data_IF_380757683418
#
_entry.id   IF_380757683418
#
_cell.length_a   1.000
_cell.length_b   1.000
_cell.length_c   1.000
_cell.angle_alpha   90.00
_cell.angle_beta   90.00
_cell.angle_gamma   90.00
#
_symmetry.space_group_name_H-M   'P 1'
#
loop_
_entity.id
_entity.type
_entity.pdbx_description
1 polymer ?
#
# COMPACT_ATOMS: atom_id res chain seq x y z
N UNK A 1 -6.11 67.29 -7.88
CA UNK A 1 -7.25 65.91 -6.89
C UNK A 1 -6.32 65.30 -6.09
N UNK A 2 -5.52 65.74 -5.11
CA UNK A 2 -4.62 65.18 -4.63
C UNK A 2 -5.34 64.00 -3.65
N UNK A 3 -4.90 63.01 -3.72
CA UNK A 3 -5.71 62.09 -2.59
C UNK A 3 -4.64 61.84 -1.37
N UNK A 4 -5.36 62.83 -0.59
CA UNK A 4 -4.75 62.95 0.79
C UNK A 4 -5.37 61.33 1.10
N UNK A 5 -4.19 59.97 2.14
CA UNK A 5 -4.69 59.67 2.66
C UNK A 5 -3.32 58.50 3.02
N UNK A 6 -3.04 58.57 4.67
CA UNK A 6 -1.38 58.13 5.24
C UNK A 6 -1.85 56.37 5.72
N UNK A 7 -3.04 55.67 5.17
CA UNK A 7 -3.01 54.63 5.32
C UNK A 7 -2.87 53.63 4.05
N UNK A 8 -3.13 54.24 3.11
CA UNK A 8 -2.98 53.58 1.36
C UNK A 8 -1.53 53.13 1.40
N UNK A 9 -0.34 54.41 1.98
CA UNK A 9 0.46 54.53 1.38
C UNK A 9 1.67 53.04 2.23
N UNK A 10 1.03 52.58 3.57
CA UNK A 10 1.81 51.63 4.01
C UNK A 10 1.56 50.59 2.66
N UNK A 11 0.70 49.98 2.54
CA UNK A 11 0.56 48.98 1.83
C UNK A 11 1.16 49.04 0.34
N UNK A 12 0.84 50.60 -0.56
CA UNK A 12 2.29 50.99 -1.32
C UNK A 12 3.77 50.62 -1.29
N UNK A 13 3.80 50.84 -0.13
CA UNK A 13 5.52 51.04 0.05
C UNK A 13 6.17 49.63 0.80
N UNK A 14 4.77 48.73 1.62
CA UNK A 14 5.03 47.13 1.44
C UNK A 14 4.91 46.46 -0.05
N UNK A 15 4.22 46.44 -0.99
CA UNK A 15 3.83 46.46 -1.81
C UNK A 15 5.12 46.27 -3.16
N UNK A 16 5.65 47.59 -3.05
CA UNK A 16 6.65 47.73 -3.51
C UNK A 16 8.09 47.22 -2.99
N UNK A 17 8.22 47.03 -2.00
CA UNK A 17 9.16 46.00 -1.08
C UNK A 17 9.14 44.64 -1.40
N UNK A 18 7.91 44.14 -1.75
CA UNK A 18 7.89 42.89 -1.93
C UNK A 18 8.21 42.72 -3.28
N UNK A 19 7.72 43.79 -4.08
CA UNK A 19 8.30 43.40 -5.68
C UNK A 19 10.10 43.53 -5.74
N UNK A 20 10.14 44.52 -4.92
CA UNK A 20 11.98 44.22 -4.65
C UNK A 20 12.13 43.05 -4.22
N UNK A 21 11.96 42.39 -3.83
CA UNK A 21 12.42 41.06 -2.86
C UNK A 21 12.19 40.00 -3.88
N UNK A 22 11.65 39.96 -4.69
CA UNK A 22 10.87 38.96 -6.01
C UNK A 22 11.94 39.32 -6.53
N UNK A 23 12.21 40.53 -7.05
CA UNK A 23 13.62 40.72 -7.80
C UNK A 23 14.65 40.20 -7.50
N UNK A 24 15.12 40.33 -6.00
CA UNK A 24 16.14 40.06 -6.36
C UNK A 24 16.15 38.77 -5.75
N UNK A 25 15.36 37.92 -5.50
CA UNK A 25 15.40 36.36 -5.66
C UNK A 25 15.37 35.77 -6.84
N UNK A 26 15.05 36.70 -8.15
CA UNK A 26 15.19 36.15 -9.52
C UNK A 26 17.03 36.54 -9.55
N UNK A 27 17.54 37.02 -8.79
CA UNK A 27 18.87 38.05 -9.31
C UNK A 27 19.70 37.33 -8.74
N UNK A 28 19.40 36.50 -7.15
CA UNK A 28 20.49 35.72 -6.92
C UNK A 28 20.27 34.29 -7.22
N UNK A 29 18.93 34.02 -7.54
CA UNK A 29 18.66 32.69 -8.30
C UNK A 29 19.99 32.73 -10.06
N UNK A 30 20.26 33.52 -10.28
CA UNK A 30 21.16 33.96 -11.50
C UNK A 30 23.11 33.99 -11.02
N UNK A 31 23.00 34.09 -9.51
CA UNK A 31 24.88 33.85 -9.22
C UNK A 31 24.74 32.71 -8.60
N UNK A 32 25.46 31.76 -8.74
CA UNK A 32 25.64 30.60 -8.60
C UNK A 32 26.21 30.77 -7.15
N UNK A 33 26.02 30.90 -5.67
CA UNK A 33 26.86 31.11 -4.69
C UNK A 33 27.08 29.07 -4.00
N UNK A 34 26.67 28.29 -4.82
CA UNK A 34 26.93 27.12 -4.18
C UNK A 34 26.10 26.87 -3.31
N UNK A 35 26.81 26.37 -2.04
CA UNK A 35 26.32 26.01 -1.02
C UNK A 35 25.38 26.92 -0.13
N UNK A 36 25.92 28.35 -0.38
CA UNK A 36 25.37 29.55 0.14
C UNK A 36 23.64 29.92 -0.80
N UNK A 37 23.86 29.54 -1.99
CA UNK A 37 22.41 29.94 -2.61
C UNK A 37 21.14 29.33 -2.09
N UNK A 38 21.27 28.08 -1.06
CA UNK A 38 19.83 27.31 -0.34
C UNK A 38 19.60 28.55 0.75
N UNK A 39 20.77 29.02 1.50
CA UNK A 39 20.52 29.98 2.62
C UNK A 39 20.25 31.07 2.60
N UNK A 40 20.60 31.43 1.51
CA UNK A 40 19.94 32.75 0.94
C UNK A 40 18.38 32.96 0.24
N UNK A 41 18.22 32.02 -0.69
CA UNK A 41 16.77 31.79 -0.94
C UNK A 41 15.91 31.82 0.54
N UNK A 42 16.33 30.63 1.27
CA UNK A 42 15.57 30.68 2.56
C UNK A 42 15.33 32.34 3.73
N UNK A 43 16.58 32.78 3.67
CA UNK A 43 16.56 33.75 4.37
C UNK A 43 15.22 34.72 3.39
N UNK A 44 15.58 35.29 2.16
CA UNK A 44 14.75 35.92 1.69
C UNK A 44 13.22 35.45 1.43
N UNK A 45 13.07 34.35 1.01
CA UNK A 45 11.61 33.33 0.97
C UNK A 45 10.91 33.78 2.72
N UNK A 46 11.72 33.57 3.53
CA UNK A 46 11.10 33.83 5.32
C UNK A 46 11.14 35.23 5.45
N UNK A 47 11.61 36.51 4.66
CA UNK A 47 11.38 37.65 4.92
C UNK A 47 10.33 38.19 4.21
N UNK A 48 9.99 37.38 3.12
CA UNK A 48 8.92 38.29 2.27
C UNK A 48 7.64 37.54 2.80
N UNK A 49 7.83 35.98 3.21
CA UNK A 49 6.50 35.69 4.19
C UNK A 49 6.41 36.68 5.21
N UNK A 50 7.19 36.80 5.96
CA UNK A 50 7.02 38.03 7.37
C UNK A 50 6.27 38.99 6.78
N UNK A 51 7.24 39.73 5.83
CA UNK A 51 6.03 41.10 5.42
C UNK A 51 4.67 40.99 4.59
N UNK A 52 4.31 39.31 3.96
CA UNK A 52 2.71 39.19 3.95
C UNK A 52 2.24 39.33 5.00
N UNK A 53 2.43 38.22 6.15
CA UNK A 53 2.01 37.81 7.26
C UNK A 53 1.56 39.47 8.32
N UNK A 54 2.50 40.18 8.34
CA UNK A 54 2.19 41.10 8.95
C UNK A 54 0.75 41.93 8.07
N UNK A 55 1.52 42.48 6.95
CA UNK A 55 0.54 43.45 6.59
C UNK A 55 -1.01 43.08 5.66
N UNK A 56 -0.73 41.98 4.49
CA UNK A 56 -1.82 41.34 4.07
C UNK A 56 -2.66 40.63 5.07
N UNK A 57 -2.02 39.79 5.59
CA UNK A 57 -3.38 39.36 6.65
C UNK A 57 -3.47 39.77 7.41
N UNK A 58 -3.37 41.55 7.67
CA UNK A 58 -3.62 42.00 8.72
C UNK A 58 -3.60 42.20 9.91
N UNK A 59 -2.66 41.79 10.46
CA UNK A 59 -2.36 40.94 11.57
C UNK A 59 -1.97 42.48 12.34
N UNK A 60 -1.22 43.16 12.18
CA UNK A 60 -0.94 44.63 12.64
C UNK A 60 -2.18 45.05 12.61
N UNK A 61 -3.17 45.53 11.91
CA UNK A 61 -4.25 46.52 12.12
C UNK A 61 -5.36 46.03 12.46
N UNK A 62 -6.00 44.28 12.76
CA UNK A 62 -6.93 43.72 12.98
C UNK A 62 -7.20 43.25 14.55
N UNK A 63 -7.83 43.02 14.78
CA UNK A 63 -8.28 42.51 16.12
C UNK A 63 -7.48 41.12 16.90
N UNK A 64 -6.99 41.21 18.20
CA UNK A 64 -5.69 40.79 18.92
C UNK A 64 -6.22 39.25 18.36
N UNK A 65 -7.16 38.89 18.15
CA UNK A 65 -7.93 37.58 18.00
C UNK A 65 -7.32 36.98 16.69
N UNK A 66 -7.28 37.76 15.53
CA UNK A 66 -6.70 37.00 14.01
C UNK A 66 -5.26 36.56 14.52
N UNK A 67 -4.38 37.88 15.55
CA UNK A 67 -2.71 37.08 16.07
C UNK A 67 -2.65 36.10 16.53
N UNK A 68 -3.64 35.51 17.19
CA UNK A 68 -3.93 34.67 18.40
C UNK A 68 -3.64 32.92 17.55
N UNK A 69 -4.91 33.34 16.57
CA UNK A 69 -5.27 32.33 15.26
C UNK A 69 -4.10 32.26 14.87
N UNK A 70 -3.51 32.98 14.53
CA UNK A 70 -2.14 33.13 13.65
C UNK A 70 -1.13 32.43 14.01
N UNK A 71 -0.64 32.33 15.61
CA UNK A 71 0.00 31.97 16.06
C UNK A 71 -0.21 30.48 16.31
N UNK A 72 -1.40 30.52 16.53
CA UNK A 72 -2.05 29.09 17.16
C UNK A 72 -1.62 27.94 15.81
N UNK A 73 -1.90 28.53 14.91
CA UNK A 73 -2.03 27.77 13.60
C UNK A 73 -0.33 27.51 13.00
N UNK A 74 0.70 28.26 13.24
CA UNK A 74 1.74 28.23 13.36
C UNK A 74 2.96 27.10 14.29
N UNK A 75 2.50 27.08 15.59
CA UNK A 75 2.34 26.12 16.60
C UNK A 75 1.89 24.72 16.31
N UNK A 76 0.55 24.83 15.73
CA UNK A 76 -0.06 23.23 15.65
C UNK A 76 0.85 22.86 14.20
N UNK A 77 1.33 23.58 13.28
CA UNK A 77 1.55 23.32 12.15
C UNK A 77 3.24 22.18 12.76
N UNK A 78 3.72 23.39 13.50
CA UNK A 78 5.33 22.95 14.46
C UNK A 78 5.36 21.62 14.85
N UNK A 79 4.30 21.28 15.73
CA UNK A 79 4.07 20.57 16.44
C UNK A 79 3.63 19.22 15.76
N UNK A 80 2.74 19.34 14.17
CA UNK A 80 2.28 18.29 13.05
C UNK A 80 4.12 17.64 12.71
N UNK A 81 4.59 18.68 12.38
CA UNK A 81 5.99 18.13 11.61
C UNK A 81 7.00 17.43 12.68
N UNK A 82 6.83 18.28 14.21
CA UNK A 82 7.63 17.52 14.69
C UNK A 82 7.19 15.90 15.19
N UNK A 83 5.91 15.61 14.86
CA UNK A 83 5.21 14.22 15.33
C UNK A 83 5.69 13.98 14.29
N UNK A 84 5.40 14.00 12.78
CA UNK A 84 5.47 13.53 11.50
C UNK A 84 6.80 13.03 11.69
N UNK A 85 8.04 13.72 11.68
CA UNK A 85 9.46 14.25 11.73
C UNK A 85 9.46 12.74 13.24
N UNK A 86 9.19 12.64 14.47
CA UNK A 86 8.90 11.91 15.47
C UNK A 86 8.71 10.36 14.81
N UNK A 87 7.75 10.49 13.57
CA UNK A 87 7.27 8.86 13.60
C UNK A 87 8.22 8.66 12.67
N UNK A 88 8.50 9.09 11.50
CA UNK A 88 9.17 8.36 10.70
C UNK A 88 11.15 8.31 11.29
N UNK A 89 11.53 9.01 12.19
CA UNK A 89 12.68 8.74 13.34
C UNK A 89 12.54 7.33 14.32
N UNK A 90 10.95 7.28 14.77
CA UNK A 90 11.41 5.68 15.51
C UNK A 90 10.54 4.75 14.97
N UNK A 91 9.84 5.07 13.09
CA UNK A 91 9.66 4.11 12.51
C UNK A 91 10.62 3.60 11.99
N UNK A 92 10.77 1.81 12.49
CA UNK A 92 11.81 0.94 11.99
C UNK A 92 12.13 0.91 10.17
N UNK A 93 12.97 1.37 9.87
CA UNK A 93 13.37 1.23 7.91
C UNK A 93 12.26 -0.03 8.00
N UNK A 94 10.93 0.12 6.86
CA UNK A 94 10.46 -0.81 6.59
C UNK A 94 11.57 -1.66 5.67
N UNK A 95 12.28 -2.86 6.00
CA UNK A 95 12.83 -3.85 4.72
C UNK A 95 12.05 -3.74 3.76
N UNK A 96 12.20 -2.74 2.49
CA UNK A 96 11.79 -3.29 1.08
C UNK A 96 12.37 -4.50 0.71
N UNK A 97 11.34 -5.73 0.77
CA UNK A 97 11.82 -6.96 -0.13
C UNK A 97 11.63 -6.03 -1.03
N UNK A 98 13.06 -6.30 -2.01
CA UNK A 98 13.33 -5.68 -3.36
C UNK A 98 12.16 -7.10 -3.73
N UNK A 99 11.55 -7.15 -4.59
CA UNK A 99 10.82 -8.02 -5.30
C UNK A 99 11.78 -8.75 -6.14
N UNK A 100 12.17 -9.82 -5.74
CA UNK A 100 12.94 -10.78 -7.26
C UNK A 100 12.08 -11.12 -7.70
N UNK A 101 12.15 -11.16 -9.20
CA UNK A 101 11.12 -11.95 -9.91
C UNK A 101 10.76 -13.45 -9.36
N UNK A 102 12.25 -14.06 -8.98
CA UNK A 102 12.40 -15.43 -8.57
C UNK A 102 11.56 -15.50 -7.60
N UNK A 103 11.34 -14.81 -6.39
CA UNK A 103 10.99 -15.14 -5.22
C UNK A 103 9.17 -15.35 -5.22
N UNK A 104 8.90 -14.08 -6.19
CA UNK A 104 7.30 -14.20 -6.55
C UNK A 104 7.23 -15.94 -7.09
N UNK A 105 8.10 -15.99 -8.05
CA UNK A 105 7.86 -17.38 -8.98
C UNK A 105 7.95 -18.83 -7.70
N UNK A 106 8.98 -18.43 -6.70
CA UNK A 106 8.79 -19.47 -5.81
C UNK A 106 7.82 -19.40 -4.49
N UNK A 107 6.86 -17.66 -3.79
CA UNK A 107 5.79 -17.75 -3.37
C UNK A 107 4.73 -18.36 -4.16
N UNK A 108 4.49 -18.60 -5.73
CA UNK A 108 3.58 -18.76 -6.16
C UNK A 108 3.90 -20.28 -6.21
N UNK A 109 5.07 -20.93 -6.57
CA UNK A 109 5.36 -22.37 -6.28
C UNK A 109 5.07 -23.09 -5.03
N UNK A 110 5.77 -22.51 -3.83
CA UNK A 110 5.72 -22.79 -2.44
C UNK A 110 4.08 -22.89 -1.65
N UNK A 111 3.40 -21.73 -2.31
CA UNK A 111 2.06 -21.59 -2.07
C UNK A 111 1.19 -22.53 -2.91
N UNK A 112 1.57 -22.94 -3.98
CA UNK A 112 0.91 -24.11 -4.64
C UNK A 112 0.97 -25.50 -4.48
N UNK A 113 2.00 -25.50 -3.82
CA UNK A 113 2.79 -26.32 -3.01
C UNK A 113 2.76 -26.78 -1.91
N UNK A 114 2.48 -25.96 -0.56
CA UNK A 114 2.10 -25.72 0.63
C UNK A 114 1.12 -26.87 1.19
N UNK A 115 1.48 -27.66 1.10
CA UNK A 115 1.06 -28.54 2.51
C UNK A 115 1.30 -30.10 2.11
N UNK A 116 1.67 -31.05 2.77
CA UNK A 116 2.09 -32.50 2.94
C UNK A 116 0.90 -32.59 3.51
N UNK A 117 0.07 -32.35 2.15
CA UNK A 117 -1.51 -32.90 1.86
C UNK A 117 -1.74 -34.22 2.19
N UNK A 118 -0.70 -35.60 2.32
CA UNK A 118 -0.56 -36.75 2.67
C UNK A 118 -1.33 -37.01 4.39
N UNK A 119 -1.54 -35.93 5.18
CA UNK A 119 -1.82 -35.84 6.30
C UNK A 119 -3.55 -35.78 6.48
N UNK A 120 -4.36 -36.24 6.79
CA UNK A 120 -5.86 -36.24 6.55
C UNK A 120 -6.18 -35.20 7.99
N UNK A 121 -6.70 -34.18 7.66
CA UNK A 121 -7.63 -33.30 8.33
C UNK A 121 -8.83 -33.17 8.30
N UNK A 122 -9.54 -33.01 9.48
CA UNK A 122 -10.94 -32.93 9.46
C UNK A 122 -11.78 -32.22 8.33
N UNK A 123 -11.05 -30.92 8.07
CA UNK A 123 -10.98 -29.80 7.17
C UNK A 123 -11.07 -30.29 5.77
N UNK A 124 -10.30 -31.10 5.25
CA UNK A 124 -9.81 -31.31 4.10
C UNK A 124 -10.93 -32.76 3.54
N UNK A 125 -11.25 -33.52 4.42
CA UNK A 125 -12.40 -34.25 4.09
C UNK A 125 -13.80 -33.77 3.78
N UNK A 126 -14.16 -32.78 4.50
CA UNK A 126 -15.07 -31.74 4.07
C UNK A 126 -15.16 -31.16 3.30
N UNK A 127 -13.83 -30.88 2.46
CA UNK A 127 -13.65 -29.79 1.29
C UNK A 127 -13.55 -31.08 0.34
N UNK A 128 -12.64 -32.23 0.30
CA UNK A 128 -12.82 -33.39 -0.53
C UNK A 128 -14.70 -33.70 -0.85
N UNK A 129 -15.29 -34.07 0.34
CA UNK A 129 -16.49 -34.59 -0.13
C UNK A 129 -17.84 -33.63 -0.85
N UNK A 130 -17.34 -32.23 -0.35
CA UNK A 130 -17.99 -31.17 -1.95
C UNK A 130 -17.28 -30.99 -2.82
N UNK A 131 -16.26 -31.53 -3.35
CA UNK A 131 -15.62 -31.33 -4.35
C UNK A 131 -16.06 -32.65 -5.63
N UNK A 132 -15.61 -33.69 -4.88
CA UNK A 132 -15.84 -34.95 -4.80
C UNK A 132 -17.93 -35.02 -5.94
N UNK A 133 -18.95 -34.51 -5.00
CA UNK A 133 -19.99 -34.30 -5.47
C UNK A 133 -20.34 -33.72 -6.62
N UNK A 134 -19.62 -32.38 -6.63
CA UNK A 134 -19.50 -31.75 -7.44
C UNK A 134 -18.68 -31.74 -8.80
N UNK A 135 -17.81 -32.11 -8.79
CA UNK A 135 -17.07 -32.50 -9.86
C UNK A 135 -17.00 -33.85 -10.78
N UNK A 136 -17.14 -34.97 -9.94
CA UNK A 136 -16.61 -35.93 -10.43
C UNK A 136 -17.87 -37.05 -10.15
N UNK A 137 -18.73 -37.07 -9.05
CA UNK A 137 -19.93 -38.03 -9.16
C UNK A 137 -20.38 -38.23 -10.27
N UNK A 138 -20.65 -37.54 -11.49
CA UNK A 138 -21.62 -37.69 -12.83
C UNK A 138 -20.73 -38.45 -13.76
N UNK A 139 -19.27 -38.69 -13.62
CA UNK A 139 -18.31 -39.60 -13.97
C UNK A 139 -18.11 -40.79 -13.66
N UNK A 140 -18.72 -40.70 -12.33
CA UNK A 140 -18.20 -42.36 -12.06
C UNK A 140 -19.84 -43.49 -11.84
N UNK A 141 -19.87 -44.67 -12.62
CA UNK A 141 -20.72 -45.43 -12.70
C UNK A 141 -20.71 -46.04 -11.32
N UNK A 142 -21.98 -46.44 -10.59
CA UNK A 142 -22.96 -46.99 -9.90
C UNK A 142 -22.01 -48.10 -9.02
N UNK A 143 -21.87 -49.13 -9.93
CA UNK A 143 -20.99 -50.49 -9.98
C UNK A 143 -19.21 -50.31 -9.60
N UNK A 144 -18.66 -48.66 -10.04
CA UNK A 144 -17.53 -48.78 -9.94
C UNK A 144 -16.46 -48.98 -8.18
N UNK A 145 -15.68 -49.59 -8.43
CA UNK A 145 -14.87 -50.21 -7.07
C UNK A 145 -13.76 -49.21 -7.03
N UNK A 146 -13.26 -48.95 -6.08
CA UNK A 146 -11.89 -47.97 -5.85
C UNK A 146 -11.14 -48.42 -5.12
N UNK A 147 -10.01 -48.26 -5.62
CA UNK A 147 -8.53 -48.83 -4.78
C UNK A 147 -8.70 -48.65 -3.56
N UNK A 148 -8.12 -49.41 -2.93
CA UNK A 148 -8.27 -49.67 -1.34
C UNK A 148 -6.86 -48.64 -0.56
N UNK A 149 -6.16 -48.01 -1.89
CA UNK A 149 -4.63 -47.97 -1.44
C UNK A 149 -4.64 -46.46 -2.07
N UNK A 150 -4.22 -45.21 -1.41
CA UNK A 150 -4.45 -43.87 -1.36
C UNK A 150 -3.94 -43.61 -2.36
N UNK A 151 -2.66 -44.06 -2.47
CA UNK A 151 -1.64 -43.55 -4.10
C UNK A 151 -2.75 -44.14 -5.42
N UNK A 152 -3.23 -45.00 -5.31
CA UNK A 152 -4.29 -45.66 -6.30
C UNK A 152 -5.54 -44.75 -6.97
N UNK A 153 -5.80 -44.29 -5.98
CA UNK A 153 -6.84 -43.06 -5.99
C UNK A 153 -6.26 -41.72 -6.21
N UNK A 154 -5.32 -41.45 -6.23
CA UNK A 154 -4.76 -40.33 -6.05
C UNK A 154 -4.37 -40.46 -7.97
N UNK A 155 -3.61 -41.12 -8.47
CA UNK A 155 -3.02 -41.84 -9.45
C UNK A 155 -4.35 -41.41 -10.42
N UNK A 156 -5.95 -42.52 -10.34
CA UNK A 156 -6.58 -42.13 -10.79
C UNK A 156 -7.49 -40.59 -10.85
N UNK A 157 -7.06 -39.86 -10.12
CA UNK A 157 -7.54 -38.44 -10.11
C UNK A 157 -6.54 -37.52 -11.02
N UNK A 158 -5.43 -38.14 -10.58
CA UNK A 158 -4.60 -37.36 -12.02
C UNK A 158 -4.36 -37.77 -13.46
N UNK A 159 -4.56 -38.93 -14.07
CA UNK A 159 -4.27 -39.43 -14.95
C UNK A 159 -6.16 -39.97 -15.69
N UNK A 160 -6.88 -40.51 -14.64
CA UNK A 160 -8.28 -40.85 -15.50
C UNK A 160 -7.85 -42.51 -15.60
N UNK A 161 -9.17 -43.01 -15.51
CA UNK A 161 -8.67 -44.46 -16.08
C UNK A 161 -9.94 -44.86 -17.79
N UNK A 162 -8.59 -45.08 -18.40
CA UNK A 162 -9.42 -45.60 -19.97
C UNK A 162 -9.76 -46.80 -20.17
N UNK A 163 -10.03 -47.74 -18.88
CA UNK A 163 -10.84 -48.92 -19.28
C UNK A 163 -12.02 -48.29 -18.31
N UNK A 164 -12.14 -47.67 -17.48
CA UNK A 164 -13.99 -47.28 -17.55
C UNK A 164 -14.30 -46.31 -17.50
N UNK A 165 -13.78 -45.07 -18.64
CA UNK A 165 -14.12 -44.62 -19.69
C UNK A 165 -14.24 -43.04 -18.47
N UNK A 166 -13.46 -43.63 -17.66
CA UNK A 166 -13.14 -42.11 -16.92
C UNK A 166 -11.97 -40.86 -16.96
N UNK A 167 -12.37 -39.43 -17.39
CA UNK A 167 -11.34 -38.46 -18.18
C UNK A 167 -10.51 -38.32 -16.51
N UNK A 168 -9.32 -37.31 -17.04
CA UNK A 168 -8.25 -37.21 -16.31
C UNK A 168 -8.94 -35.81 -15.50
N UNK A 169 -8.55 -35.64 -14.52
CA UNK A 169 -8.90 -34.61 -13.18
C UNK A 169 -8.15 -33.16 -13.05
N UNK A 170 -6.96 -33.47 -14.33
CA UNK A 170 -5.62 -32.74 -13.83
C UNK A 170 -6.44 -31.24 -13.48
N UNK A 171 -7.33 -30.85 -14.07
CA UNK A 171 -7.37 -29.53 -13.72
C UNK A 171 -7.95 -29.06 -12.31
N UNK A 172 -7.96 -30.14 -11.37
CA UNK A 172 -7.85 -29.88 -10.07
C UNK A 172 -6.71 -29.72 -9.49
N UNK A 173 -6.55 -28.69 -8.79
CA UNK A 173 -5.25 -28.31 -8.32
C UNK A 173 -4.78 -29.30 -6.97
N UNK A 174 -3.14 -29.77 -7.14
CA UNK A 174 -3.47 -30.89 -5.85
C UNK A 174 -3.45 -31.17 -4.93
N UNK A 175 -3.75 -30.00 -3.89
CA UNK A 175 -4.30 -29.93 -2.89
C UNK A 175 -5.91 -30.28 -3.02
N UNK A 176 -6.71 -29.93 -4.16
CA UNK A 176 -7.99 -31.18 -4.33
C UNK A 176 -8.28 -32.13 -4.50
N UNK A 177 -6.99 -32.79 -5.47
CA UNK A 177 -7.09 -34.12 -5.38
C UNK A 177 -6.45 -34.95 -4.30
N UNK A 178 -5.62 -34.14 -3.56
CA UNK A 178 -5.88 -35.02 -2.18
C UNK A 178 -6.91 -34.89 -1.65
N UNK A 179 -7.34 -33.73 -1.15
CA UNK A 179 -8.71 -33.66 -0.47
C UNK A 179 -9.63 -34.77 -0.86
N UNK A 180 -10.01 -34.83 -2.58
CA UNK A 180 -11.32 -36.00 -2.53
C UNK A 180 -10.19 -37.48 -2.53
N UNK A 181 -9.12 -37.59 -2.40
CA UNK A 181 -8.14 -38.95 -2.29
C UNK A 181 -8.79 -39.41 -0.91
N UNK A 182 -8.50 -38.16 0.43
CA UNK A 182 -8.65 -38.88 1.53
C UNK A 182 -10.34 -38.82 1.55
N UNK A 183 -10.94 -38.09 1.41
CA UNK A 183 -12.47 -38.19 1.10
C UNK A 183 -12.94 -39.81 0.59
N UNK A 184 -12.27 -39.99 -0.41
CA UNK A 184 -12.63 -41.54 -0.94
C UNK A 184 -12.30 -42.60 -0.16
N UNK A 185 -11.12 -42.66 0.41
CA UNK A 185 -10.25 -43.45 1.29
C UNK A 185 -11.01 -43.59 2.54
N UNK A 186 -11.58 -42.78 2.94
CA UNK A 186 -12.30 -42.36 4.43
C UNK A 186 -13.88 -42.87 4.35
N UNK A 187 -14.22 -43.06 3.14
CA UNK A 187 -15.37 -44.04 2.87
C UNK A 187 -15.07 -45.32 2.62
N UNK A 188 -13.67 -45.94 2.08
CA UNK A 188 -13.69 -47.22 2.29
C UNK A 188 -13.26 -47.55 3.28
N UNK A 189 -12.83 -46.84 3.90
CA UNK A 189 -12.41 -47.59 6.03
C UNK A 189 -14.06 -47.70 6.31
N UNK A 190 -14.34 -47.44 6.34
CA UNK A 190 -15.97 -47.33 7.19
C UNK A 190 -16.91 -48.29 6.59
#
# INVERSE_FOLDING_TARGET
MFVSKSHEKKYAVILIGLLCLTVMTVWVSYFDFGVLNIVVAMLVATVKATLVALFFMHLYEDQRVNQVVFISAFIFLALLILLIGSDLFFRPTPQSKYFHPEDVSKQFVEKKHSGNFEIPSQLLIEEGKNLFERYCVAYFPSSYVFPRERQKIYDLMTHGDSASHIPSFSDLGEKERWAITHYLFSRLEK
#
